data_IF_080290575957
#
_entry.id   IF_080290575957
#
_cell.length_a   1.000
_cell.length_b   1.000
_cell.length_c   1.000
_cell.angle_alpha   90.00
_cell.angle_beta   90.00
_cell.angle_gamma   90.00
#
_symmetry.space_group_name_H-M   'P 1'
#
loop_
_entity.id
_entity.type
_entity.pdbx_description
1 polymer ?
#
# COMPACT_ATOMS: atom_id res chain seq x y z
N UNK A 1 -16.16 -12.03 -0.64
CA UNK A 1 -15.47 -11.92 0.59
C UNK A 1 -14.38 -10.21 0.47
N UNK A 2 -14.30 -9.73 1.72
CA UNK A 2 -13.48 -9.01 1.60
C UNK A 2 -11.97 -8.67 1.94
N UNK A 3 -11.02 -8.30 1.75
CA UNK A 3 -9.65 -8.33 2.07
C UNK A 3 -9.06 -8.61 3.47
N UNK A 4 -10.00 -8.88 4.37
CA UNK A 4 -9.75 -9.00 5.63
C UNK A 4 -9.95 -10.23 5.88
N UNK A 5 -10.74 -10.52 4.88
CA UNK A 5 -11.28 -12.32 5.66
C UNK A 5 -10.93 -13.20 4.63
N UNK A 6 -10.42 -12.64 3.65
CA UNK A 6 -9.45 -13.79 2.40
C UNK A 6 -7.62 -13.76 2.69
N UNK A 7 -7.57 -12.40 3.64
CA UNK A 7 -6.14 -12.34 4.08
C UNK A 7 -6.45 -13.51 5.27
N UNK A 8 -6.94 -13.84 6.06
CA UNK A 8 -6.91 -14.20 7.16
C UNK A 8 -7.49 -15.72 6.75
N UNK A 9 -7.99 -16.20 5.95
CA UNK A 9 -8.22 -17.44 5.23
C UNK A 9 -6.86 -18.05 5.35
N UNK A 10 -6.09 -17.20 4.53
CA UNK A 10 -4.49 -17.20 3.55
C UNK A 10 -4.14 -17.37 4.93
N UNK A 11 -3.46 -16.47 5.79
CA UNK A 11 -2.80 -16.53 6.99
C UNK A 11 -3.29 -17.98 7.69
N UNK A 12 -4.23 -17.82 7.92
CA UNK A 12 -5.03 -19.46 8.49
C UNK A 12 -3.66 -20.80 7.78
N UNK A 13 -4.23 -21.04 6.22
CA UNK A 13 -3.68 -21.61 5.58
C UNK A 13 -2.16 -22.01 5.53
N UNK A 14 -1.60 -20.81 5.61
CA UNK A 14 0.10 -20.70 6.03
C UNK A 14 1.03 -20.78 6.67
N UNK A 15 0.26 -20.54 8.15
CA UNK A 15 1.09 -20.83 9.47
C UNK A 15 1.68 -21.00 9.49
N UNK A 16 1.87 -22.62 9.14
CA UNK A 16 2.61 -23.70 9.34
C UNK A 16 3.90 -22.98 8.81
N UNK A 17 4.06 -22.78 7.50
CA UNK A 17 5.44 -22.17 6.97
C UNK A 17 6.21 -21.17 7.70
N UNK A 18 5.43 -20.42 8.85
CA UNK A 18 6.22 -19.44 9.33
C UNK A 18 6.95 -19.97 10.44
N UNK A 19 8.29 -19.97 9.99
CA UNK A 19 9.44 -20.54 10.84
C UNK A 19 9.98 -19.77 12.29
N UNK A 20 9.70 -18.30 11.62
CA UNK A 20 10.36 -17.00 12.24
C UNK A 20 9.42 -16.43 13.09
N UNK A 21 9.29 -16.21 14.28
CA UNK A 21 7.95 -15.48 14.61
C UNK A 21 8.09 -14.14 14.90
N UNK A 22 9.68 -13.77 14.90
CA UNK A 22 10.08 -12.24 14.17
C UNK A 22 9.53 -11.74 13.28
N UNK A 23 9.28 -12.41 12.21
CA UNK A 23 8.72 -12.15 11.01
C UNK A 23 7.32 -11.97 10.85
N UNK A 24 6.33 -12.20 11.91
CA UNK A 24 5.10 -12.83 11.72
C UNK A 24 4.34 -11.10 11.22
N UNK A 25 5.02 -10.11 11.65
CA UNK A 25 4.13 -8.72 11.06
C UNK A 25 4.55 -8.43 9.26
N UNK A 26 5.83 -8.25 9.04
CA UNK A 26 6.01 -8.40 7.61
C UNK A 26 5.21 -9.52 7.14
N UNK A 27 5.54 -11.32 7.54
CA UNK A 27 4.65 -12.15 6.60
C UNK A 27 3.13 -11.95 7.01
N UNK A 28 2.33 -11.38 7.70
CA UNK A 28 0.82 -10.67 7.67
C UNK A 28 0.78 -9.68 6.59
N UNK A 29 2.12 -8.97 6.50
CA UNK A 29 1.37 -7.81 5.82
C UNK A 29 1.93 -8.14 4.16
N UNK A 30 2.57 -9.03 3.70
CA UNK A 30 2.81 -9.49 2.47
C UNK A 30 1.62 -9.93 2.12
N UNK A 31 0.71 -10.99 2.84
CA UNK A 31 -0.19 -11.75 2.60
C UNK A 31 -1.76 -10.81 2.63
N UNK A 32 -2.06 -9.50 3.04
CA UNK A 32 -2.66 -8.19 2.66
C UNK A 32 -2.49 -7.34 1.71
N UNK A 33 -1.30 -7.17 1.54
CA UNK A 33 -0.96 -6.60 -0.15
C UNK A 33 -1.19 -7.28 -1.15
N UNK A 34 -0.61 -8.50 -1.05
CA UNK A 34 -0.96 -9.16 -2.07
C UNK A 34 -1.91 -9.53 -2.55
N UNK A 35 -3.11 -9.70 -1.45
CA UNK A 35 -4.40 -10.06 -1.52
C UNK A 35 -5.27 -8.64 -1.79
N UNK A 36 -4.22 -7.52 -1.24
CA UNK A 36 -5.51 -6.45 -2.12
C UNK A 36 -4.85 -5.89 -3.08
N UNK A 37 -3.87 -6.19 -3.63
CA UNK A 37 -3.43 -6.00 -5.39
C UNK A 37 -3.85 -6.86 -6.31
N UNK A 38 -3.95 -7.73 -5.91
CA UNK A 38 -4.74 -8.74 -6.37
C UNK A 38 -6.50 -8.76 -6.80
N UNK A 39 -6.69 -8.36 -5.82
CA UNK A 39 -7.94 -7.27 -5.52
C UNK A 39 -8.42 -6.13 -6.54
N UNK A 40 -7.39 -5.16 -6.23
CA UNK A 40 -7.63 -4.77 -7.24
C UNK A 40 -7.43 -4.29 -8.76
N UNK A 41 -6.49 -5.56 -8.95
CA UNK A 41 -6.27 -5.89 -10.70
C UNK A 41 -7.72 -6.05 -11.23
N UNK A 42 -8.84 -7.04 -10.20
CA UNK A 42 -9.01 -7.67 -10.80
C UNK A 42 -10.13 -6.78 -10.83
N UNK A 43 -10.65 -6.09 -9.74
CA UNK A 43 -11.43 -4.88 -10.32
C UNK A 43 -11.36 -4.12 -11.33
N UNK A 44 -10.28 -3.20 -11.69
CA UNK A 44 -9.34 -3.02 -12.84
C UNK A 44 -10.49 -3.25 -14.52
N UNK A 45 -9.83 -4.78 -14.17
CA UNK A 45 -10.44 -5.55 -15.89
C UNK A 45 -12.15 -5.83 -15.38
N UNK A 46 -12.42 -5.98 -14.44
CA UNK A 46 -14.30 -6.09 -14.47
C UNK A 46 -14.84 -4.78 -14.37
N UNK A 47 -14.23 -3.62 -13.65
CA UNK A 47 -15.38 -2.34 -14.17
C UNK A 47 -14.17 -1.24 -14.15
N UNK A 48 -13.74 -0.85 -15.85
CA UNK A 48 -12.50 0.06 -16.11
C UNK A 48 -13.70 1.83 -15.74
N UNK A 49 -12.99 2.30 -14.69
CA UNK A 49 -13.18 3.37 -14.46
C UNK A 49 -14.88 3.81 -13.72
N UNK A 50 -14.59 3.12 -12.38
CA UNK A 50 -15.96 3.63 -11.81
C UNK A 50 -15.13 4.89 -11.00
N UNK A 51 -15.72 6.20 -10.78
CA UNK A 51 -14.87 6.68 -9.47
C UNK A 51 -15.02 6.51 -8.43
N UNK A 52 -14.15 6.44 -7.57
CA UNK A 52 -14.67 6.01 -6.00
C UNK A 52 -15.55 6.88 -5.67
N UNK A 53 -16.27 6.34 -4.81
CA UNK A 53 -17.08 7.85 -4.42
C UNK A 53 -16.27 8.51 -2.99
N UNK A 54 -16.55 9.88 -3.92
CA UNK A 54 -15.87 10.68 -2.95
C UNK A 54 -16.48 10.46 -1.69
N UNK A 55 -15.10 10.10 -0.51
CA UNK A 55 -15.94 10.22 1.14
C UNK A 55 -16.33 11.37 1.15
N UNK A 56 -17.30 11.77 1.65
CA UNK A 56 -17.83 13.34 2.10
C UNK A 56 -17.11 13.50 3.48
N UNK A 57 -15.53 13.80 3.61
CA UNK A 57 -15.15 13.48 4.50
C UNK A 57 -14.77 15.19 5.09
N UNK A 58 -15.45 16.40 5.67
CA UNK A 58 -15.65 18.10 6.05
C UNK A 58 -14.69 18.08 6.53
N UNK A 59 -13.84 17.09 7.20
CA UNK A 59 -12.82 17.39 8.20
C UNK A 59 -11.21 17.21 7.53
N UNK A 60 -10.35 17.73 7.26
CA UNK A 60 -9.11 17.92 7.24
C UNK A 60 -8.84 18.21 5.71
N UNK A 61 -8.76 19.27 5.37
CA UNK A 61 -8.13 19.58 3.89
C UNK A 61 -6.43 18.85 3.17
N UNK A 62 -5.69 18.85 5.08
CA UNK A 62 -4.45 18.29 4.56
C UNK A 62 -4.33 16.79 4.68
N UNK A 63 -5.47 16.18 5.29
CA UNK A 63 -5.94 14.56 5.31
C UNK A 63 -5.83 14.36 3.32
N UNK A 64 -6.88 15.01 3.26
CA UNK A 64 -7.82 14.71 2.29
C UNK A 64 -6.96 14.99 0.87
N UNK A 65 -5.83 15.57 1.14
CA UNK A 65 -5.18 16.30 -0.31
C UNK A 65 -4.35 15.07 -0.04
N UNK A 66 -2.95 14.75 0.97
CA UNK A 66 -2.39 13.86 1.15
C UNK A 66 -3.09 11.98 0.67
N UNK A 67 -4.62 12.51 0.95
CA UNK A 67 -4.94 10.66 0.63
C UNK A 67 -5.23 11.04 -1.34
N UNK A 68 -5.66 12.47 -1.65
CA UNK A 68 -5.60 12.40 -3.04
C UNK A 68 -4.44 12.04 -3.79
N UNK A 69 -2.97 12.13 -2.83
CA UNK A 69 -1.99 11.94 -3.87
C UNK A 69 -1.80 11.02 -3.29
N UNK A 70 -1.55 10.38 -2.42
CA UNK A 70 -1.38 8.89 -2.66
C UNK A 70 -1.85 7.95 -3.67
N UNK A 71 -3.80 8.52 -4.03
CA UNK A 71 -4.47 7.66 -4.75
C UNK A 71 -4.14 8.13 -6.49
N UNK A 72 -3.07 8.66 -6.63
CA UNK A 72 -3.05 9.40 -7.78
C UNK A 72 -1.57 8.13 -8.19
N UNK A 73 -0.95 7.97 -7.02
CA UNK A 73 0.28 6.87 -7.08
C UNK A 73 -0.05 5.19 -7.50
N UNK A 74 1.09 4.54 -8.33
CA UNK A 74 0.35 3.39 -8.77
C UNK A 74 0.84 2.74 -7.31
N UNK A 75 -0.34 1.60 -7.38
CA UNK A 75 -0.63 0.74 -5.74
C UNK A 75 0.89 0.18 -5.39
N UNK A 76 1.41 0.05 -6.29
CA UNK A 76 2.96 -0.77 -5.77
C UNK A 76 3.89 0.41 -4.89
N UNK A 77 3.88 1.38 -5.71
CA UNK A 77 4.69 2.74 -5.05
C UNK A 77 3.66 3.28 -3.51
N UNK A 78 2.29 3.18 -3.78
CA UNK A 78 1.75 3.55 -2.65
C UNK A 78 1.95 3.04 -1.40
N UNK A 79 2.19 1.47 -1.67
CA UNK A 79 2.18 0.15 -1.03
C UNK A 79 3.49 0.58 -0.22
N UNK A 80 5.01 0.81 -1.00
CA UNK A 80 5.55 1.11 0.25
C UNK A 80 6.23 2.52 0.88
N UNK A 81 5.27 3.57 0.54
CA UNK A 81 4.90 4.75 1.08
C UNK A 81 4.12 4.23 2.59
N UNK A 82 3.26 3.51 2.19
CA UNK A 82 2.85 3.29 3.72
C UNK A 82 2.97 2.29 4.63
N UNK A 83 3.67 1.92 4.19
CA UNK A 83 4.15 0.38 4.96
C UNK A 83 5.54 1.53 5.40
N UNK A 84 6.34 2.17 5.02
CA UNK A 84 7.47 2.78 5.74
C UNK A 84 7.13 3.97 6.74
N UNK A 85 6.13 4.91 6.12
CA UNK A 85 5.83 6.20 6.81
C UNK A 85 4.37 5.89 8.02
N UNK A 86 3.33 5.31 7.36
CA UNK A 86 2.33 4.99 8.56
C UNK A 86 2.43 3.65 8.99
N UNK A 87 3.25 2.80 9.13
CA UNK A 87 3.69 2.05 9.31
C UNK A 87 4.91 1.23 10.69
N UNK A 88 5.71 2.22 10.01
CA UNK A 88 6.99 2.47 10.27
C UNK A 88 7.60 1.69 10.29
N UNK A 89 7.93 0.72 9.21
CA UNK A 89 8.64 -0.50 9.16
C UNK A 89 9.81 -0.56 8.25
N UNK A 90 10.56 -1.10 8.76
CA UNK A 90 12.21 -1.11 8.22
C UNK A 90 12.29 -1.67 7.25
N UNK A 91 13.09 -1.04 5.88
CA UNK A 91 13.23 -1.26 4.43
C UNK A 91 12.71 -2.65 4.21
N UNK A 92 14.62 -3.62 5.14
CA UNK A 92 13.82 -4.84 5.14
C UNK A 92 13.15 -5.56 5.19
N UNK A 93 12.22 -4.96 5.46
CA UNK A 93 10.94 -5.95 6.23
C UNK A 93 9.90 -6.03 5.03
N UNK A 94 10.00 -3.96 4.40
CA UNK A 94 9.20 -4.12 3.46
C UNK A 94 9.46 -5.16 2.23
N UNK A 95 10.94 -5.28 1.58
CA UNK A 95 11.44 -5.78 0.68
C UNK A 95 11.00 -7.31 0.86
N UNK A 96 10.83 -7.66 2.36
CA UNK A 96 10.13 -8.64 1.88
C UNK A 96 8.43 -8.99 2.51
N UNK A 97 8.41 -8.19 2.10
CA UNK A 97 6.88 -7.76 2.29
C UNK A 97 6.35 -7.67 0.64
N UNK A 98 6.85 -7.04 -0.17
CA UNK A 98 7.09 -6.85 -1.57
C UNK A 98 7.25 -7.66 -2.37
N UNK A 99 8.05 -8.27 -1.57
CA UNK A 99 8.97 -9.44 -2.75
C UNK A 99 10.17 -8.70 -3.90
N UNK A 100 10.65 -8.09 -3.25
CA UNK A 100 11.63 -7.12 -4.06
C UNK A 100 12.74 -6.95 -3.24
N UNK A 101 14.00 -6.83 -3.61
CA UNK A 101 15.29 -6.45 -3.17
C UNK A 101 15.53 -4.92 -2.31
N UNK A 102 16.52 -4.82 -1.20
CA UNK A 102 16.70 -3.83 -0.73
C UNK A 102 16.52 -2.58 -1.25
N UNK A 103 17.72 -2.22 -2.53
CA UNK A 103 17.60 -1.38 -3.71
C UNK A 103 16.54 -0.76 -4.02
N UNK A 104 15.64 -1.92 -4.43
CA UNK A 104 14.80 -1.63 -5.56
C UNK A 104 13.63 -0.79 -4.63
N UNK A 105 13.35 -1.52 -3.68
CA UNK A 105 12.24 -0.80 -2.72
C UNK A 105 12.94 0.99 -2.19
N UNK A 106 14.28 0.58 -2.24
CA UNK A 106 14.80 1.99 -1.62
C UNK A 106 14.69 3.00 -3.06
N UNK A 107 14.91 2.96 -4.07
CA UNK A 107 14.73 3.26 -5.56
C UNK A 107 13.21 3.56 -5.59
N UNK A 108 12.41 2.79 -5.15
CA UNK A 108 10.76 2.99 -5.43
C UNK A 108 10.86 3.70 -4.14
N UNK A 109 10.53 3.77 -3.49
CA UNK A 109 10.65 5.16 -2.19
C UNK A 109 11.19 5.94 -2.75
N UNK A 110 12.27 6.15 -2.90
CA UNK A 110 12.76 7.56 -3.17
C UNK A 110 11.71 8.42 -4.48
N UNK A 111 11.84 7.52 -5.56
CA UNK A 111 11.12 8.11 -6.27
C UNK A 111 9.40 8.08 -6.18
N UNK A 112 8.77 7.55 -5.81
CA UNK A 112 7.67 7.95 -4.94
C UNK A 112 7.06 8.97 -4.12
N UNK A 113 8.33 9.45 -3.22
CA UNK A 113 8.83 10.59 -2.30
C UNK A 113 8.15 11.98 -3.20
N UNK A 114 8.91 11.70 -4.35
CA UNK A 114 9.66 12.48 -5.14
C UNK A 114 8.07 12.96 -6.15
N UNK A 115 7.29 12.03 -6.28
CA UNK A 115 6.05 12.04 -7.62
C UNK A 115 4.84 12.63 -6.48
N UNK A 116 4.76 12.28 -5.01
CA UNK A 116 4.32 12.36 -3.98
C UNK A 116 4.50 13.90 -3.54
N UNK A 117 5.95 14.52 -3.24
CA UNK A 117 6.37 16.21 -3.00
C UNK A 117 5.76 17.02 -4.45
N UNK A 118 5.61 16.38 -5.38
CA UNK A 118 4.99 17.57 -6.55
C UNK A 118 3.85 17.75 -6.50
N UNK A 119 3.31 16.13 -6.23
CA UNK A 119 1.35 16.72 -6.60
C UNK A 119 1.20 17.40 -4.81
N UNK A 120 1.62 17.25 -3.96
CA UNK A 120 1.43 18.47 -2.81
C UNK A 120 1.55 19.75 -3.01
N UNK A 121 3.02 19.88 -4.04
CA UNK A 121 3.23 21.32 -3.89
C UNK A 121 2.26 21.94 -5.03
N UNK A 122 2.14 21.29 -6.30
CA UNK A 122 1.04 21.63 -7.26
C UNK A 122 -0.46 21.97 -6.11
N UNK A 123 -0.94 20.95 -5.17
CA UNK A 123 -1.87 21.37 -4.66
C UNK A 123 -2.17 22.53 -3.90
N UNK A 124 -0.85 23.04 -3.37
CA UNK A 124 -0.45 24.09 -2.50
C UNK A 124 -0.49 25.15 -3.21
N UNK A 125 -0.07 25.22 -4.18
CA UNK A 125 0.20 26.39 -5.18
C UNK A 125 -1.34 26.93 -5.94
N UNK A 126 -2.62 26.14 -5.47
CA UNK A 126 -4.03 26.42 -6.12
C UNK A 126 -4.32 26.92 -4.62
#
# INVERSE_FOLDING_TARGET
>A
MDVVQESACKAIIQCKKLKDTEKLLPWLCRIVVNTSLDLLRNQIKEQPAEELPEAAAEDKYEELDLKKALNRLEPENRTVIILRYFEDMKIEDIALVVDENVNTVKARLYRSLKKLRIQLDDTAAL
#
